data_IF_778304447203
#
_entry.id   IF_778304447203
#
_cell.length_a   1.000
_cell.length_b   1.000
_cell.length_c   1.000
_cell.angle_alpha   90.00
_cell.angle_beta   90.00
_cell.angle_gamma   90.00
#
_symmetry.space_group_name_H-M   'P 1'
#
loop_
_entity.id
_entity.type
_entity.pdbx_description
1 polymer ?
#
# COMPACT_ATOMS: atom_id res chain seq x y z
N UNK A 1 11.56 3.23 -29.29
CA UNK A 1 11.40 2.74 -28.32
C UNK A 1 11.89 3.68 -26.77
N UNK A 2 10.94 4.46 -25.98
CA UNK A 2 12.29 4.84 -25.04
C UNK A 2 11.76 3.70 -23.85
N UNK A 3 12.74 3.47 -23.63
CA UNK A 3 13.16 2.32 -22.28
C UNK A 3 12.89 2.95 -21.49
N UNK A 4 11.76 2.91 -20.81
CA UNK A 4 12.27 4.08 -19.51
C UNK A 4 12.60 3.52 -18.51
N UNK A 5 14.05 3.73 -18.29
CA UNK A 5 14.25 2.79 -17.07
C UNK A 5 13.90 3.18 -15.38
N UNK A 6 13.90 2.30 -14.94
CA UNK A 6 13.33 2.38 -14.30
C UNK A 6 14.10 3.04 -13.01
N UNK A 7 13.02 4.37 -12.57
CA UNK A 7 13.75 5.66 -12.12
C UNK A 7 13.59 5.64 -10.74
N UNK A 8 14.61 5.63 -9.50
CA UNK A 8 14.36 5.61 -8.28
C UNK A 8 13.97 6.90 -8.31
N UNK A 9 12.99 6.92 -7.56
CA UNK A 9 12.17 8.40 -6.92
C UNK A 9 11.42 8.10 -5.50
N UNK A 10 12.34 9.23 -5.15
CA UNK A 10 11.51 9.57 -3.29
C UNK A 10 10.08 10.17 -3.13
N UNK A 11 9.39 9.76 -2.36
CA UNK A 11 8.46 10.02 -2.00
C UNK A 11 8.52 10.25 -0.65
N UNK A 12 7.36 11.24 -0.16
CA UNK A 12 7.21 12.03 0.75
C UNK A 12 5.66 11.35 1.41
N UNK A 13 5.52 10.56 2.43
CA UNK A 13 4.19 9.75 3.08
C UNK A 13 4.45 10.17 4.44
N UNK A 14 3.10 10.44 4.53
CA UNK A 14 2.56 10.35 6.07
C UNK A 14 3.15 9.05 6.89
N UNK A 15 3.50 9.71 8.19
CA UNK A 15 3.77 8.60 9.12
C UNK A 15 3.14 7.45 9.44
N UNK A 16 1.90 7.17 9.67
CA UNK A 16 0.96 6.13 9.67
C UNK A 16 0.57 5.20 8.38
N UNK A 17 0.56 6.44 7.39
CA UNK A 17 0.95 5.47 5.66
C UNK A 17 2.03 4.64 5.96
N UNK A 18 3.17 5.30 5.95
CA UNK A 18 4.84 4.26 6.53
C UNK A 18 4.46 3.29 7.47
N UNK A 19 4.00 3.36 8.57
CA UNK A 19 3.80 2.42 9.43
C UNK A 19 2.61 0.88 9.01
N UNK A 20 1.87 1.38 7.92
CA UNK A 20 0.83 0.31 7.43
C UNK A 20 1.86 0.17 6.26
N UNK A 21 2.46 0.33 5.60
CA UNK A 21 3.53 -0.36 4.35
C UNK A 21 4.65 -1.36 5.31
N UNK A 22 5.19 -0.52 5.91
CA UNK A 22 5.75 -1.32 7.32
C UNK A 22 5.53 -2.93 7.44
N UNK A 23 4.28 -3.24 7.81
CA UNK A 23 3.61 -3.88 8.63
C UNK A 23 3.23 -4.78 7.42
N UNK A 24 3.11 -4.19 6.14
CA UNK A 24 2.55 -5.21 5.05
C UNK A 24 4.04 -5.77 4.84
N UNK A 25 4.99 -4.83 4.38
CA UNK A 25 6.08 -5.88 4.06
C UNK A 25 6.54 -6.89 4.90
N UNK A 26 6.80 -6.48 6.06
CA UNK A 26 7.08 -8.01 7.20
C UNK A 26 6.35 -8.93 6.82
N UNK A 27 4.69 -9.01 6.87
CA UNK A 27 4.11 -9.64 6.56
C UNK A 27 4.32 -10.78 5.53
N UNK A 28 4.82 -10.16 4.53
CA UNK A 28 4.82 -10.74 3.42
C UNK A 28 5.99 -11.10 3.04
N UNK A 29 6.68 -10.65 3.67
CA UNK A 29 8.13 -10.71 3.72
C UNK A 29 9.09 -10.05 2.45
N UNK A 30 8.61 -9.01 2.12
CA UNK A 30 9.36 -8.09 1.28
C UNK A 30 9.37 -6.52 1.24
N UNK A 31 9.77 -6.06 0.73
CA UNK A 31 10.32 -4.29 0.63
C UNK A 31 9.01 -3.48 0.38
N UNK A 32 9.32 -2.42 1.15
CA UNK A 32 8.22 -1.32 0.53
C UNK A 32 7.61 -1.00 -0.74
N UNK A 33 8.68 -1.62 -1.69
CA UNK A 33 8.28 -1.53 -2.98
C UNK A 33 7.00 -2.55 -3.24
N UNK A 34 7.39 -3.78 -3.21
CA UNK A 34 6.67 -5.16 -2.96
C UNK A 34 5.63 -4.92 -1.69
N UNK A 35 5.21 -3.94 -1.17
CA UNK A 35 4.34 -3.54 -0.09
C UNK A 35 3.10 -3.10 -0.84
N UNK A 36 3.39 -2.03 -1.51
CA UNK A 36 3.14 -0.78 -2.41
C UNK A 36 2.05 -1.67 -3.26
N UNK A 37 3.12 -2.38 -4.24
CA UNK A 37 2.89 -3.27 -5.47
C UNK A 37 2.10 -4.08 -5.53
N UNK A 38 1.84 -4.91 -4.13
CA UNK A 38 0.20 -6.04 -3.04
C UNK A 38 -0.66 -4.93 -2.84
N UNK A 39 -0.77 -3.82 -2.72
CA UNK A 39 -1.63 -3.24 -2.46
C UNK A 39 -2.29 -2.21 -3.56
N UNK A 40 -1.54 -2.17 -4.29
CA UNK A 40 -2.34 -2.00 -5.91
C UNK A 40 -2.82 -3.00 -6.32
N UNK A 41 -2.01 -4.11 -6.30
CA UNK A 41 -2.74 -5.63 -7.42
C UNK A 41 -3.69 -6.40 -6.23
N UNK A 42 -4.23 -6.07 -5.40
CA UNK A 42 -5.20 -6.95 -4.41
C UNK A 42 -6.34 -5.94 -4.24
N UNK A 43 -8.23 -6.73 -4.80
CA UNK A 43 -9.21 -5.92 -5.02
C UNK A 43 -8.92 -5.46 -2.82
N UNK A 44 -9.04 -4.33 -3.42
CA UNK A 44 -9.34 -3.74 -1.57
C UNK A 44 -10.55 -4.39 -1.50
N UNK A 45 -10.45 -4.94 -0.01
CA UNK A 45 -11.61 -5.67 0.46
C UNK A 45 -12.49 -4.13 0.96
N UNK A 46 -13.81 -4.36 0.40
CA UNK A 46 -14.67 -3.01 0.61
C UNK A 46 -14.66 -3.23 1.90
N UNK A 47 -14.41 -2.02 2.39
CA UNK A 47 -14.81 -1.75 3.80
C UNK A 47 -16.20 -2.28 4.23
N UNK A 48 -16.15 -3.09 5.08
CA UNK A 48 -17.84 -3.23 5.66
C UNK A 48 -18.15 -2.03 6.20
N UNK A 49 -18.90 -0.75 5.48
CA UNK A 49 -19.25 -0.08 6.01
C UNK A 49 -19.59 -0.53 7.85
N UNK A 50 -19.21 0.75 8.26
CA UNK A 50 -19.78 0.49 9.86
C UNK A 50 -21.63 0.48 9.16
N UNK A 51 -22.30 -0.13 9.36
CA UNK A 51 -23.74 -0.13 9.32
C UNK A 51 -23.83 0.54 11.04
N UNK A 52 -23.74 1.28 11.46
CA UNK A 52 -24.22 2.11 12.75
C UNK A 52 -25.95 2.40 11.84
N UNK A 53 -26.40 1.57 12.34
CA UNK A 53 -27.69 1.62 12.42
C UNK A 53 -28.17 2.43 14.29
N UNK A 54 -28.13 3.78 13.77
CA UNK A 54 -28.55 4.90 14.24
C UNK A 54 -29.91 4.94 14.61
N UNK A 55 -30.56 3.89 15.72
CA UNK A 55 -31.68 3.86 16.14
C UNK A 55 -31.95 5.31 17.24
#
# INVERSE_FOLDING_TARGET
MTDATPGLRTIQVADDVYDVLKRTADSRDTDINGALRYLFEVPTPRAAAEDDDED
#
